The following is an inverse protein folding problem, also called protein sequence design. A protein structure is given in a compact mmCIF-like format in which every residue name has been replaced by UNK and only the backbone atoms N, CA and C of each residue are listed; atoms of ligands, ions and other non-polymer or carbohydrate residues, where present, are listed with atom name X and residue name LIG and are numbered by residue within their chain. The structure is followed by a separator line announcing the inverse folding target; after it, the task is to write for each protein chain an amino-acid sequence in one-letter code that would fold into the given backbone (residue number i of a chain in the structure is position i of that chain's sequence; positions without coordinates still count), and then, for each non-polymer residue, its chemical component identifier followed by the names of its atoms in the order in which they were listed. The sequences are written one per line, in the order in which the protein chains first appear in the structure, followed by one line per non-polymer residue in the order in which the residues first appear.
data_IF_808153199243
#
_entry.id   IF_808153199243
#
_cell.length_a   1.000
_cell.length_b   1.000
_cell.length_c   1.000
_cell.angle_alpha   90.00
_cell.angle_beta   90.00
_cell.angle_gamma   90.00
#
_symmetry.space_group_name_H-M   'P 1'
#
loop_
_entity.id
_entity.type
_entity.pdbx_description
1 polymer ?
#
# COMPACT_ATOMS: atom_id res chain seq x y z
N UNK A 1 -29.82 -82.10 28.99
CA UNK A 1 -28.89 -80.31 29.51
C UNK A 1 -28.03 -80.38 28.25
N UNK A 2 -29.02 -79.21 27.51
CA UNK A 2 -28.40 -78.34 26.00
C UNK A 2 -27.61 -77.00 26.77
N UNK A 3 -26.29 -76.70 26.76
CA UNK A 3 -25.71 -76.06 26.87
C UNK A 3 -25.93 -74.75 25.60
N UNK A 4 -26.45 -73.64 25.32
CA UNK A 4 -26.20 -72.73 24.32
C UNK A 4 -24.73 -71.82 24.69
N UNK A 5 -23.81 -71.52 23.44
CA UNK A 5 -23.00 -71.13 24.06
C UNK A 5 -23.27 -69.75 23.08
N UNK A 6 -23.22 -68.17 24.39
CA UNK A 6 -23.45 -67.01 23.71
C UNK A 6 -22.00 -66.77 22.60
N UNK A 7 -22.20 -66.10 21.66
CA UNK A 7 -21.05 -65.46 20.62
C UNK A 7 -21.33 -64.23 20.83
N UNK A 8 -20.76 -63.54 22.03
CA UNK A 8 -20.48 -61.75 21.32
C UNK A 8 -20.11 -61.65 20.46
N UNK A 9 -20.54 -60.88 19.17
CA UNK A 9 -19.61 -60.17 18.32
C UNK A 9 -19.25 -58.60 18.38
N UNK A 10 -18.06 -58.17 19.02
CA UNK A 10 -17.64 -56.98 19.05
C UNK A 10 -17.57 -56.75 17.88
N UNK A 11 -18.48 -55.46 17.70
CA UNK A 11 -18.46 -54.50 16.33
C UNK A 11 -17.36 -53.28 16.28
N UNK A 12 -16.02 -53.30 16.52
CA UNK A 12 -15.15 -52.11 16.03
C UNK A 12 -15.46 -50.69 15.39
N UNK A 13 -16.13 -49.83 15.83
CA UNK A 13 -15.89 -48.82 15.09
C UNK A 13 -14.73 -48.03 14.79
N UNK A 14 -14.28 -47.43 13.72
CA UNK A 14 -13.19 -46.84 13.26
C UNK A 14 -13.56 -45.68 12.94
N UNK A 15 -13.32 -44.99 14.36
CA UNK A 15 -13.86 -43.43 13.66
C UNK A 15 -12.31 -42.99 13.06
N UNK A 16 -12.85 -42.48 12.00
CA UNK A 16 -11.81 -41.76 10.85
C UNK A 16 -11.76 -40.45 10.87
N UNK A 17 -11.34 -39.82 11.73
CA UNK A 17 -10.84 -38.08 11.59
C UNK A 17 -10.24 -38.05 10.78
N UNK A 18 -11.06 -37.26 9.87
CA UNK A 18 -10.61 -36.48 8.73
C UNK A 18 -9.96 -34.89 9.37
N UNK A 19 -8.93 -34.73 9.71
CA UNK A 19 -8.00 -33.55 9.48
C UNK A 19 -8.62 -32.52 8.22
N UNK A 20 -9.27 -31.40 8.99
CA UNK A 20 -9.13 -30.24 7.91
C UNK A 20 -7.76 -29.57 7.92
N UNK A 21 -7.01 -29.60 7.50
CA UNK A 21 -5.73 -28.63 7.57
C UNK A 21 -6.38 -27.25 7.03
N UNK A 22 -6.58 -26.32 7.43
CA UNK A 22 -6.91 -24.89 7.02
C UNK A 22 -5.23 -24.04 6.85
N UNK A 23 -5.18 -24.19 5.45
CA UNK A 23 -4.30 -23.57 5.01
C UNK A 23 -4.27 -22.06 5.55
N UNK A 24 -3.68 -21.34 6.29
CA UNK A 24 -3.48 -20.02 6.75
C UNK A 24 -2.61 -19.74 5.15
N UNK A 25 -3.38 -18.81 4.74
CA UNK A 25 -2.51 -18.18 3.74
C UNK A 25 -1.55 -16.89 4.44
N UNK A 26 -0.75 -17.16 4.64
CA UNK A 26 0.11 -15.80 5.28
C UNK A 26 0.48 -15.05 3.89
N UNK A 27 -0.48 -14.16 3.99
CA UNK A 27 -0.21 -12.75 2.95
C UNK A 27 0.97 -11.78 3.62
N UNK A 28 1.71 -11.87 2.68
CA UNK A 28 3.25 -11.06 3.17
C UNK A 28 3.08 -9.42 2.88
N UNK A 29 3.60 -8.58 3.34
CA UNK A 29 3.69 -7.33 2.53
C UNK A 29 5.06 -7.17 1.31
N UNK A 30 4.34 -6.66 0.84
CA UNK A 30 5.12 -6.25 -0.52
C UNK A 30 6.16 -5.00 -0.03
N UNK A 31 7.62 -5.73 -0.37
CA UNK A 31 8.28 -4.64 -0.01
C UNK A 31 8.73 -4.21 -0.98
N UNK A 32 9.54 -2.67 -1.29
CA UNK A 32 9.87 -2.18 -2.04
C UNK A 32 11.27 -2.54 -2.69
N UNK A 33 11.10 -2.67 -4.35
CA UNK A 33 12.21 -3.44 -5.01
C UNK A 33 12.94 -2.51 -5.77
N UNK A 34 14.44 -2.04 -5.84
CA UNK A 34 14.82 -1.40 -6.71
C UNK A 34 14.74 0.20 -6.55
N UNK A 35 13.70 0.74 -5.67
CA UNK A 35 13.46 1.89 -5.13
C UNK A 35 14.54 2.46 -4.04
N UNK A 36 15.27 3.62 -4.32
CA UNK A 36 16.25 4.04 -3.08
C UNK A 36 15.63 5.49 -2.88
N UNK A 37 15.01 5.49 -1.72
CA UNK A 37 14.39 6.73 -1.08
C UNK A 37 15.72 7.15 -0.14
N UNK A 38 15.05 8.89 -0.80
CA UNK A 38 15.67 9.83 0.37
C UNK A 38 15.10 10.82 0.71
N UNK A 39 15.07 10.59 1.91
CA UNK A 39 14.51 11.88 3.14
C UNK A 39 15.18 13.03 2.93
N UNK A 40 14.58 14.20 2.44
CA UNK A 40 15.04 15.41 1.97
C UNK A 40 14.28 16.43 3.93
N UNK A 41 13.52 16.76 3.86
CA UNK A 41 12.94 17.37 4.97
C UNK A 41 12.10 16.66 5.48
N UNK A 42 12.00 16.74 7.25
CA UNK A 42 10.82 16.75 7.58
C UNK A 42 10.53 18.00 8.76
N UNK A 43 9.27 18.75 8.53
CA UNK A 43 8.81 20.27 9.42
C UNK A 43 7.66 19.46 10.06
N UNK A 44 7.69 19.83 11.20
CA UNK A 44 6.45 19.56 12.29
C UNK A 44 5.75 21.30 12.29
N UNK A 45 4.74 20.87 11.45
CA UNK A 45 3.40 22.53 11.70
C UNK A 45 2.36 22.20 12.96
N UNK A 46 2.47 23.70 13.67
CA UNK A 46 0.78 23.21 14.44
C UNK A 46 -0.12 23.03 13.26
N UNK A 47 -1.41 23.69 14.22
CA UNK A 47 -2.61 22.76 13.67
C UNK A 47 -2.93 24.36 12.48
N UNK A 48 -3.04 24.05 11.44
CA UNK A 48 -3.35 25.36 10.54
C UNK A 48 -4.39 25.00 9.43
N UNK A 49 -5.57 26.22 9.00
CA UNK A 49 -6.43 26.63 7.83
C UNK A 49 -5.91 27.26 7.02
N UNK A 50 -5.91 26.78 5.79
CA UNK A 50 -5.49 27.52 4.52
C UNK A 50 -6.91 27.45 3.62
N UNK A 51 -6.95 28.59 3.16
CA UNK A 51 -8.18 29.06 1.92
C UNK A 51 -7.13 30.08 0.95
N UNK A 52 -7.35 29.59 -0.31
CA UNK A 52 -7.14 30.72 -1.25
C UNK A 52 -7.83 32.03 -1.41
N UNK A 53 -7.22 33.11 -1.61
CA UNK A 53 -7.88 34.54 -1.18
C UNK A 53 -8.85 34.19 -2.19
N UNK A 54 -9.81 35.03 -2.34
CA UNK A 54 -10.90 35.71 -3.31
C UNK A 54 -10.14 36.02 -4.80
N UNK A 55 -11.15 35.78 -5.06
CA UNK A 55 -10.32 36.00 -6.95
C UNK A 55 -8.89 34.89 -7.06
N UNK A 56 -8.63 34.53 -6.81
CA UNK A 56 -7.28 33.19 -7.18
C UNK A 56 -7.56 32.81 -7.99
N UNK A 57 -6.73 32.76 -8.82
CA UNK A 57 -7.14 31.48 -9.91
C UNK A 57 -7.13 30.22 -9.69
N UNK A 58 -6.37 29.83 -8.26
CA UNK A 58 -6.03 28.42 -7.91
C UNK A 58 -7.57 28.75 -6.65
N UNK A 59 -8.00 27.68 -6.26
CA UNK A 59 -9.52 28.09 -5.66
C UNK A 59 -8.77 25.92 -4.86
N UNK A 60 -7.69 26.56 -3.49
CA UNK A 60 -7.21 25.79 -2.47
C UNK A 60 -7.47 26.01 -1.42
N UNK A 61 -7.58 24.74 -0.80
CA UNK A 61 -8.24 24.90 0.50
C UNK A 61 -7.80 23.54 1.06
N UNK A 62 -6.95 23.83 2.65
CA UNK A 62 -6.48 22.63 3.19
C UNK A 62 -6.88 23.08 5.00
N UNK A 63 -6.85 22.33 5.54
CA UNK A 63 -7.00 21.73 6.98
C UNK A 63 -6.88 21.01 7.80
N UNK A 64 -5.64 21.20 8.70
CA UNK A 64 -5.13 20.29 9.50
C UNK A 64 -5.54 20.78 10.60
N UNK A 65 -6.25 19.22 11.39
CA UNK A 65 -7.08 20.11 12.70
C UNK A 65 -5.99 19.41 14.16
N UNK A 66 -5.20 19.21 13.66
CA UNK A 66 -4.09 18.80 14.58
C UNK A 66 -2.42 19.51 14.18
N UNK A 67 -1.66 19.21 15.25
CA UNK A 67 0.07 19.46 14.44
C UNK A 67 0.12 17.79 13.67
N UNK A 68 0.61 18.13 12.57
CA UNK A 68 1.16 17.05 11.44
C UNK A 68 2.42 17.46 11.11
N UNK A 69 3.01 16.75 10.35
CA UNK A 69 4.60 16.49 9.84
C UNK A 69 4.13 16.47 8.79
N UNK A 70 5.20 17.54 7.97
CA UNK A 70 5.57 17.80 6.38
C UNK A 70 6.61 17.22 6.18
N UNK A 71 6.70 15.61 5.41
CA UNK A 71 7.77 14.63 5.02
C UNK A 71 7.96 14.97 3.80
N UNK A 72 9.05 15.16 3.26
CA UNK A 72 9.60 15.83 1.96
C UNK A 72 10.47 14.37 1.66
N UNK A 73 10.00 13.82 0.71
CA UNK A 73 11.45 12.49 -0.32
C UNK A 73 11.33 12.54 -1.77
N UNK A 74 12.59 12.29 -2.19
CA UNK A 74 12.75 11.47 -3.22
C UNK A 74 13.02 10.33 -3.42
N UNK A 75 12.45 9.41 -4.55
CA UNK A 75 12.55 8.27 -4.48
C UNK A 75 13.07 7.85 -6.07
N UNK A 76 14.34 7.62 -6.09
CA UNK A 76 15.09 7.41 -7.06
C UNK A 76 14.62 5.72 -7.62
N UNK A 77 14.12 5.48 -9.08
CA UNK A 77 13.63 4.39 -9.57
C UNK A 77 14.30 3.64 -10.72
N UNK A 78 14.88 2.35 -10.26
CA UNK A 78 15.55 1.21 -11.53
C UNK A 78 14.79 0.98 -12.04
N UNK A 79 14.99 0.43 -13.26
CA UNK A 79 14.18 -0.06 -14.30
C UNK A 79 13.56 -1.43 -13.51
N UNK A 80 12.07 -1.37 -13.67
CA UNK A 80 11.09 -2.54 -13.50
C UNK A 80 11.18 -2.54 -11.59
N UNK A 81 11.78 -1.56 -10.93
CA UNK A 81 11.70 -1.37 -9.63
C UNK A 81 10.10 -0.99 -9.33
N UNK A 82 10.27 -1.22 -8.06
CA UNK A 82 8.78 -0.79 -7.61
C UNK A 82 8.37 -0.19 -5.93
N UNK A 83 7.83 0.66 -5.49
CA UNK A 83 7.18 1.13 -4.13
C UNK A 83 6.79 -0.66 -2.98
N UNK A 84 6.48 -1.56 -3.74
CA UNK A 84 5.29 -2.15 -2.72
C UNK A 84 4.17 -1.60 -2.82
N UNK A 85 3.26 -2.68 -2.30
CA UNK A 85 1.89 -1.46 -1.88
C UNK A 85 1.69 -1.19 -0.43
N UNK A 86 1.70 -0.34 -0.12
CA UNK A 86 1.38 0.39 0.94
C UNK A 86 0.57 1.86 1.13
N UNK A 87 0.22 2.26 1.86
CA UNK A 87 -0.56 3.48 2.14
C UNK A 87 -0.02 4.64 3.01
N UNK A 88 -0.62 5.55 3.18
CA UNK A 88 -0.31 6.97 4.10
C UNK A 88 -1.16 7.38 5.40
N UNK A 89 -1.15 7.84 6.02
CA UNK A 89 -1.48 8.22 6.90
C UNK A 89 -2.47 9.39 6.90
N UNK A 90 -1.91 10.00 5.67
CA UNK A 90 -2.71 11.45 5.40
C UNK A 90 -2.20 11.23 3.46
N UNK A 91 -2.84 12.76 2.64
CA UNK A 91 -2.29 13.11 1.23
C UNK A 91 -1.05 13.09 1.35
N UNK A 92 -0.18 12.67 -0.24
CA UNK A 92 0.77 12.55 -0.41
C UNK A 92 0.84 13.29 -2.00
N UNK A 93 1.19 14.37 -2.06
CA UNK A 93 1.56 14.92 -3.22
C UNK A 93 2.86 14.39 -3.93
N UNK A 94 2.57 13.76 -4.96
CA UNK A 94 3.68 13.29 -5.87
C UNK A 94 4.33 13.99 -7.40
N UNK A 95 5.19 14.42 -7.10
CA UNK A 95 5.84 14.98 -8.63
C UNK A 95 6.88 14.04 -9.21
N UNK A 96 6.78 13.23 -10.45
CA UNK A 96 7.73 12.76 -11.37
C UNK A 96 8.50 14.17 -11.68
N UNK A 97 10.02 14.10 -11.51
CA UNK A 97 10.98 14.37 -11.98
C UNK A 97 11.77 14.62 -13.43
N UNK A 98 12.11 13.15 -13.02
CA UNK A 98 12.58 12.47 -14.21
C UNK A 98 11.83 11.06 -15.09
N UNK A 99 11.63 10.84 -15.75
CA UNK A 99 10.85 9.90 -16.56
C UNK A 99 9.75 9.70 -16.41
N UNK A 100 9.35 8.26 -16.48
CA UNK A 100 7.85 8.19 -16.89
C UNK A 100 7.97 6.92 -15.40
N UNK A 101 6.55 6.93 -14.75
CA UNK A 101 6.01 5.85 -13.63
C UNK A 101 4.77 5.79 -13.62
N UNK A 102 4.19 4.38 -13.09
CA UNK A 102 3.14 4.23 -13.40
C UNK A 102 2.72 3.63 -12.13
N UNK A 103 1.41 3.73 -11.53
CA UNK A 103 0.69 3.78 -10.27
C UNK A 103 -0.79 2.93 -10.54
N UNK A 104 -0.64 2.19 -9.43
CA UNK A 104 -1.73 1.42 -9.34
C UNK A 104 -2.14 1.66 -7.87
N UNK A 105 -3.76 1.76 -7.72
CA UNK A 105 -4.44 2.11 -6.32
C UNK A 105 -4.67 0.86 -6.21
N UNK A 106 -4.97 0.64 -4.89
CA UNK A 106 -4.87 -0.53 -4.05
C UNK A 106 -6.41 -1.29 -3.92
N UNK A 107 -7.19 0.06 -4.05
CA UNK A 107 -8.84 -0.65 -3.94
C UNK A 107 -9.20 -0.54 -5.91
N UNK A 108 -8.89 -0.57 -6.32
CA UNK A 108 -9.30 -0.50 -7.95
C UNK A 108 -9.22 -1.87 -8.16
N UNK A 109 -11.00 -2.34 -8.84
CA UNK A 109 -11.02 -3.65 -9.00
C UNK A 109 -10.31 -3.76 -10.25
N UNK A 110 -10.33 -3.57 -10.84
CA UNK A 110 -9.59 -3.42 -12.52
C UNK A 110 -8.04 -2.96 -12.59
N UNK A 111 -7.23 -3.15 -11.64
CA UNK A 111 -6.14 -2.71 -11.54
C UNK A 111 -5.29 -2.01 -12.82
N UNK A 112 -6.26 -0.84 -12.77
CA UNK A 112 -5.67 0.38 -13.97
C UNK A 112 -4.94 1.04 -13.56
N UNK A 113 -3.76 1.11 -15.21
CA UNK A 113 -2.54 1.51 -14.85
C UNK A 113 -2.67 2.93 -14.96
N UNK A 114 -2.22 3.73 -14.43
CA UNK A 114 -2.19 5.41 -14.31
C UNK A 114 -0.70 5.90 -14.51
N UNK A 115 -0.08 5.81 -15.93
CA UNK A 115 1.01 6.44 -16.23
C UNK A 115 1.25 8.52 -15.84
N UNK A 116 2.37 8.74 -15.78
CA UNK A 116 2.21 9.83 -15.35
C UNK A 116 4.14 10.14 -15.84
N UNK A 117 4.31 10.67 -16.68
CA UNK A 117 6.03 11.59 -16.79
C UNK A 117 6.19 12.81 -16.92
N UNK A 118 7.06 12.91 -16.47
CA UNK A 118 7.62 14.39 -15.69
C UNK A 118 7.57 15.51 -17.19
N UNK A 119 7.13 16.45 -16.51
CA UNK A 119 6.74 16.99 -15.53
C UNK A 119 5.75 16.81 -14.30
N UNK A 120 4.96 15.75 -14.93
CA UNK A 120 3.73 15.27 -14.37
C UNK A 120 3.48 14.76 -12.89
N UNK A 121 2.26 15.44 -12.33
CA UNK A 121 2.00 15.00 -10.75
C UNK A 121 1.23 14.11 -10.70
N UNK A 122 0.62 13.19 -9.44
CA UNK A 122 -1.04 13.14 -8.92
C UNK A 122 -0.97 13.33 -7.31
N UNK A 123 -2.09 13.06 -6.99
CA UNK A 123 -2.37 13.26 -5.54
C UNK A 123 -2.54 11.75 -4.75
N UNK A 124 -2.19 10.81 -3.99
CA UNK A 124 -2.35 9.85 -3.28
C UNK A 124 -3.24 10.67 -2.45
N UNK A 125 -4.52 10.04 -2.22
CA UNK A 125 -6.11 10.42 -0.97
C UNK A 125 -5.46 9.19 -0.16
N UNK A 126 -4.71 8.37 0.31
CA UNK A 126 -4.27 7.59 1.24
C UNK A 126 -4.69 6.01 1.28
N UNK A 127 -5.54 5.71 0.35
CA UNK A 127 -6.42 4.90 0.38
C UNK A 127 -5.07 3.61 -0.24
N UNK A 128 -4.37 3.76 -0.22
CA UNK A 128 -3.04 2.94 -0.76
C UNK A 128 -2.61 2.94 -2.49
N UNK A 129 -1.52 2.37 -2.48
CA UNK A 129 -1.34 2.65 -3.86
C UNK A 129 0.32 1.53 -3.79
N UNK A 130 0.59 1.60 -5.15
CA UNK A 130 1.96 0.85 -5.82
C UNK A 130 2.59 1.55 -6.60
N UNK A 131 3.44 1.90 -7.09
CA UNK A 131 4.41 3.21 -7.67
C UNK A 131 5.13 2.37 -8.66
N UNK A 132 5.03 2.01 -9.73
CA UNK A 132 6.59 1.02 -10.59
C UNK A 132 7.00 1.85 -11.66
N UNK A 133 8.17 1.25 -12.11
CA UNK A 133 8.88 1.97 -12.97
C UNK A 133 9.03 0.94 -14.13
N UNK A 134 7.68 1.30 -14.99
CA UNK A 134 7.76 0.42 -16.72
C UNK A 134 8.15 0.83 -17.46
N UNK A 135 8.94 2.08 -17.56
CA UNK A 135 8.97 2.56 -18.63
C UNK A 135 10.26 2.13 -19.26
N UNK A 136 11.14 1.11 -18.84
CA UNK A 136 12.53 0.66 -19.40
C UNK A 136 13.76 1.84 -19.59
N UNK A 137 13.62 2.89 -18.47
CA UNK A 137 14.62 4.00 -18.47
C UNK A 137 14.68 4.06 -16.75
N UNK A 138 15.54 4.60 -15.92
CA UNK A 138 15.21 5.39 -14.99
C UNK A 138 14.30 5.98 -14.72
N UNK A 139 13.25 6.16 -13.96
CA UNK A 139 12.55 7.43 -13.33
C UNK A 139 12.91 7.79 -11.56
N UNK A 140 12.23 8.96 -11.57
CA UNK A 140 12.53 10.29 -10.13
C UNK A 140 11.20 10.40 -9.79
N UNK A 141 10.66 10.59 -8.77
CA UNK A 141 10.04 11.66 -8.00
C UNK A 141 10.51 12.16 -7.00
N UNK A 142 9.61 13.02 -6.56
CA UNK A 142 9.85 14.28 -5.03
C UNK A 142 8.23 14.23 -4.54
N UNK A 143 8.33 13.46 -3.64
CA UNK A 143 7.10 13.52 -2.90
C UNK A 143 6.90 14.03 -1.38
N UNK A 144 5.63 14.60 -1.25
CA UNK A 144 5.45 15.37 0.05
C UNK A 144 4.20 15.08 0.64
N UNK A 145 4.24 14.23 1.62
CA UNK A 145 3.53 13.61 2.76
C UNK A 145 3.13 14.07 4.04
N UNK A 146 1.86 14.07 4.14
CA UNK A 146 1.18 14.52 5.41
C UNK A 146 1.24 13.69 6.35
N UNK A 147 1.84 13.31 7.53
CA UNK A 147 1.73 12.45 8.39
C UNK A 147 1.35 12.89 9.81
N UNK A 148 0.99 12.50 11.03
CA UNK A 148 1.07 12.82 12.09
C UNK A 148 2.45 12.71 12.87
N UNK A 149 2.22 14.03 13.77
CA UNK A 149 3.42 14.36 14.54
C UNK A 149 4.26 13.38 15.14
N UNK A 150 5.83 12.76 14.76
CA UNK A 150 6.55 11.94 15.16
C UNK A 150 6.25 10.90 14.55
N UNK A 151 5.04 10.32 13.79
CA UNK A 151 4.36 9.11 13.80
C UNK A 151 4.69 8.62 12.14
N UNK A 152 4.39 7.41 11.91
CA UNK A 152 4.90 6.91 10.53
C UNK A 152 4.32 7.75 9.70
N UNK A 153 4.43 7.70 8.39
CA UNK A 153 4.44 8.29 7.17
C UNK A 153 4.14 7.03 5.84
N UNK A 154 4.58 6.05 6.36
CA UNK A 154 3.89 5.17 5.33
C UNK A 154 3.81 3.54 6.68
N UNK A 155 2.70 2.91 6.04
CA UNK A 155 2.11 1.64 6.12
C UNK A 155 2.15 1.00 5.37
N UNK A 156 2.28 -0.56 5.23
CA UNK A 156 3.11 -1.63 4.56
C UNK A 156 1.27 -2.32 4.20
N UNK A 157 0.93 -2.43 3.05
CA UNK A 157 -0.51 -3.13 2.64
C UNK A 157 0.59 -4.91 2.05
N UNK A 158 -0.82 -5.76 2.39
CA UNK A 158 -0.02 -6.99 1.89
C UNK A 158 -0.37 -7.48 0.42
N UNK A 159 0.54 -8.18 -0.12
CA UNK A 159 0.51 -8.48 -1.32
C UNK A 159 0.70 -9.93 -1.40
N UNK A 160 0.36 -11.19 -2.48
CA UNK A 160 -0.37 -10.08 -3.98
C UNK A 160 -1.71 -9.03 -3.67
N UNK A 161 -1.73 -7.68 -4.22
CA UNK A 161 -2.52 -7.19 -4.13
C UNK A 161 -4.19 -8.47 -5.21
N UNK A 162 -5.23 -8.44 -4.49
CA UNK A 162 -6.44 -9.24 -5.27
C UNK A 162 -6.45 -8.86 -6.39
N UNK A 163 -6.81 -7.82 -6.50
CA UNK A 163 -7.18 -7.22 -8.05
C UNK A 163 -6.26 -7.20 -9.15
N UNK A 164 -4.42 -7.27 -8.70
CA UNK A 164 -4.04 -6.71 -9.51
C UNK A 164 -2.70 -8.04 -9.85
N UNK A 165 -2.77 -9.24 -8.88
CA UNK A 165 -2.14 -10.23 -9.07
C UNK A 165 -0.40 -10.03 -8.67
N UNK A 166 -0.54 -8.88 -8.33
CA UNK A 166 0.97 -8.38 -7.86
C UNK A 166 0.87 -7.38 -6.94
#
# INVERSE_FOLDING_TARGET
MKRYGFFFTTAAVAITLIGFATLVSVTMASPPSGVSPTLLARGVYDEFKVKSVPDSPVDFKVHAKSPVDVVVRRHDYAVGSHTGWHSHPGPVFITVTQGTLTYYLYDDPTCTPHTVTAPGGFVDDARGHMIRNESGQPAQDMSVIIAPTGGAFRGELDAPNPNCGF
#
